data_IF_011670128534
#
_entry.id   IF_011670128534
#
_cell.length_a   1.000
_cell.length_b   1.000
_cell.length_c   1.000
_cell.angle_alpha   90.00
_cell.angle_beta   90.00
_cell.angle_gamma   90.00
#
_symmetry.space_group_name_H-M   'P 1'
#
loop_
_entity.id
_entity.type
_entity.pdbx_description
1 polymer ?
#
# COMPACT_ATOMS: atom_id res chain seq x y z
N UNK A 1 81.37 -25.06 -6.64
CA UNK A 1 80.66 -24.20 -6.08
C UNK A 1 79.58 -23.94 -6.97
N UNK A 2 78.20 -24.32 -6.19
CA UNK A 2 76.93 -23.48 -7.38
C UNK A 2 76.40 -22.61 -6.45
N UNK A 3 76.27 -21.46 -7.18
CA UNK A 3 75.39 -20.10 -7.33
C UNK A 3 74.39 -20.47 -7.45
N UNK A 4 73.12 -20.10 -5.90
CA UNK A 4 71.92 -20.14 -5.83
C UNK A 4 71.64 -18.83 -6.29
N UNK A 5 70.66 -19.04 -7.54
CA UNK A 5 69.84 -17.91 -8.06
C UNK A 5 68.53 -17.59 -6.96
N UNK A 6 68.91 -16.36 -6.57
CA UNK A 6 67.72 -15.35 -5.65
C UNK A 6 66.65 -14.97 -6.72
N UNK A 7 65.59 -16.03 -5.94
CA UNK A 7 64.18 -15.51 -6.72
C UNK A 7 63.51 -14.09 -6.33
N UNK A 8 63.75 -13.04 -7.00
CA UNK A 8 63.12 -11.85 -6.84
C UNK A 8 61.50 -12.17 -6.53
N UNK A 9 61.07 -12.12 -5.53
CA UNK A 9 59.84 -11.80 -4.89
C UNK A 9 59.14 -10.80 -4.95
N UNK A 10 58.58 -10.17 -6.52
CA UNK A 10 58.68 -9.04 -6.99
C UNK A 10 56.90 -9.05 -7.43
N UNK A 11 56.44 -10.30 -7.43
CA UNK A 11 55.37 -10.34 -7.95
C UNK A 11 54.00 -10.55 -7.26
N UNK A 12 54.23 -10.43 -5.62
CA UNK A 12 53.26 -11.39 -4.40
C UNK A 12 52.66 -9.81 -4.22
N UNK A 13 53.40 -8.59 -4.21
CA UNK A 13 52.84 -7.39 -3.55
C UNK A 13 51.45 -6.24 -4.92
N UNK A 14 51.79 -6.86 -5.92
CA UNK A 14 50.91 -6.31 -7.06
C UNK A 14 49.83 -7.12 -6.52
N UNK A 15 50.24 -8.36 -6.66
CA UNK A 15 48.44 -9.23 -7.04
C UNK A 15 47.97 -8.88 -5.65
N UNK A 16 48.22 -8.94 -4.25
CA UNK A 16 47.89 -8.15 -3.22
C UNK A 16 47.25 -7.38 -3.11
N UNK A 17 47.74 -6.08 -3.70
CA UNK A 17 47.01 -5.02 -3.74
C UNK A 17 45.76 -4.85 -5.10
N UNK A 18 45.59 -5.73 -5.88
CA UNK A 18 44.53 -5.92 -7.09
C UNK A 18 43.60 -6.74 -6.38
N UNK A 19 43.69 -7.53 -5.24
CA UNK A 19 43.09 -8.61 -4.84
C UNK A 19 42.39 -7.10 -3.61
N UNK A 20 43.18 -6.74 -2.97
CA UNK A 20 42.26 -5.47 -2.32
C UNK A 20 41.34 -4.43 -2.59
N UNK A 21 41.83 -4.26 -4.25
CA UNK A 21 41.23 -3.12 -4.77
C UNK A 21 39.81 -3.93 -5.02
N UNK A 22 39.97 -5.38 -5.82
CA UNK A 22 38.43 -6.29 -6.39
C UNK A 22 37.92 -6.58 -4.99
N UNK A 23 38.57 -6.55 -4.18
CA UNK A 23 37.37 -7.11 -2.31
C UNK A 23 36.93 -5.39 -2.37
N UNK A 24 37.37 -4.50 -2.41
CA UNK A 24 36.57 -3.36 -2.04
C UNK A 24 35.83 -2.26 -3.18
N UNK A 25 35.69 -2.92 -4.33
CA UNK A 25 34.82 -3.09 -5.05
C UNK A 25 33.76 -3.62 -4.90
N UNK A 26 33.47 -5.07 -4.70
CA UNK A 26 32.60 -5.75 -4.54
C UNK A 26 31.73 -5.83 -3.42
N UNK A 27 32.63 -5.09 -2.23
CA UNK A 27 32.09 -4.82 -0.95
C UNK A 27 31.70 -3.27 -1.45
N UNK A 28 31.60 -2.59 -2.14
CA UNK A 28 31.30 -1.31 -2.27
C UNK A 28 29.38 -1.27 -3.32
N UNK A 29 29.53 -2.28 -4.38
CA UNK A 29 28.51 -2.58 -4.63
C UNK A 29 27.15 -3.20 -4.33
N UNK A 30 27.50 -4.34 -3.45
CA UNK A 30 27.06 -5.18 -2.13
C UNK A 30 26.71 -3.86 -1.36
N UNK A 31 27.42 -3.02 -0.82
CA UNK A 31 26.97 -2.01 0.41
C UNK A 31 25.75 -1.37 -0.83
N UNK A 32 25.72 -0.77 -1.93
CA UNK A 32 24.56 0.03 -2.27
C UNK A 32 23.36 -1.07 -2.68
N UNK A 33 23.68 -1.90 -2.44
CA UNK A 33 22.43 -2.73 -2.74
C UNK A 33 21.63 -3.12 -1.39
N UNK A 34 21.63 -3.72 -0.76
CA UNK A 34 21.68 -3.48 0.75
C UNK A 34 20.91 -2.11 1.07
N UNK A 35 21.55 -0.79 0.77
CA UNK A 35 20.76 0.38 1.10
C UNK A 35 19.16 0.78 0.20
N UNK A 36 19.74 0.00 -1.11
CA UNK A 36 18.41 0.40 -1.92
C UNK A 36 17.26 -0.59 -1.32
N UNK A 37 17.75 -1.71 -1.18
CA UNK A 37 16.73 -3.13 -0.61
C UNK A 37 15.40 -2.33 0.43
N UNK A 38 16.24 -1.72 1.42
CA UNK A 38 15.95 -1.32 2.64
C UNK A 38 15.37 -0.14 2.51
N UNK A 39 15.49 0.79 1.76
CA UNK A 39 14.42 1.97 1.45
C UNK A 39 13.46 1.23 0.77
N UNK A 40 13.43 0.35 -0.38
CA UNK A 40 12.20 -0.07 -0.95
C UNK A 40 11.17 -0.81 0.14
N UNK A 41 11.68 -1.56 0.84
CA UNK A 41 10.88 -2.28 1.98
C UNK A 41 10.59 -1.04 3.10
N UNK A 42 10.77 -0.21 3.24
CA UNK A 42 10.15 0.86 4.28
C UNK A 42 9.14 1.82 3.71
N UNK A 43 9.83 2.01 2.07
CA UNK A 43 8.18 2.86 1.41
C UNK A 43 7.33 1.97 1.24
N UNK A 44 7.76 0.61 1.12
CA UNK A 44 6.47 -0.69 1.16
C UNK A 44 5.44 -0.64 2.25
N UNK A 45 6.27 -0.52 3.16
CA UNK A 45 5.12 -0.44 4.34
C UNK A 45 4.40 0.54 5.02
N UNK A 46 5.05 1.80 4.40
CA UNK A 46 3.97 3.03 4.84
C UNK A 46 3.31 2.92 3.62
N UNK A 47 3.46 2.73 2.46
CA UNK A 47 1.64 2.72 1.98
C UNK A 47 1.17 1.54 1.80
N UNK A 48 1.64 0.38 3.00
CA UNK A 48 0.21 -0.56 3.56
C UNK A 48 -0.28 -0.12 4.79
N UNK A 49 0.31 1.02 5.52
CA UNK A 49 -0.22 1.70 6.89
C UNK A 49 -1.15 2.59 6.01
N UNK A 50 -0.91 3.41 5.55
CA UNK A 50 -1.84 4.34 4.47
C UNK A 50 -2.90 3.49 4.03
N UNK A 51 -3.16 2.40 3.27
CA UNK A 51 -3.87 1.76 2.48
C UNK A 51 -4.94 1.35 4.01
N UNK A 52 -4.00 0.78 4.70
CA UNK A 52 -4.50 0.09 6.27
C UNK A 52 -5.57 1.14 6.70
N UNK A 53 -5.06 2.48 7.44
CA UNK A 53 -6.07 3.49 7.79
C UNK A 53 -7.05 3.88 6.88
N UNK A 54 -7.08 4.31 5.71
CA UNK A 54 -8.07 4.19 4.97
C UNK A 54 -9.06 3.19 4.53
N UNK A 55 -8.82 2.00 5.40
CA UNK A 55 -9.72 0.72 4.58
C UNK A 55 -10.79 0.89 6.18
N UNK A 56 -9.67 1.70 7.01
CA UNK A 56 -10.56 1.24 8.53
C UNK A 56 -11.45 2.28 8.85
N UNK A 57 -11.26 3.41 8.27
CA UNK A 57 -11.75 4.44 7.96
C UNK A 57 -13.10 4.38 7.33
N UNK A 58 -12.69 3.61 5.98
CA UNK A 58 -14.14 3.21 4.97
C UNK A 58 -15.27 2.43 6.09
N UNK A 59 -14.36 1.71 6.54
CA UNK A 59 -15.40 0.61 7.03
C UNK A 59 -16.04 1.22 8.36
N UNK A 60 -15.55 2.10 9.17
CA UNK A 60 -15.86 2.79 10.10
C UNK A 60 -17.07 3.54 9.66
N UNK A 61 -17.23 4.30 8.16
CA UNK A 61 -18.27 4.84 7.48
C UNK A 61 -19.26 3.82 7.14
N UNK A 62 -18.97 3.15 6.72
CA UNK A 62 -19.62 1.80 5.86
C UNK A 62 -20.70 1.44 6.84
N UNK A 63 -20.12 0.68 8.23
CA UNK A 63 -21.07 0.52 9.46
C UNK A 63 -21.94 1.71 9.95
N UNK A 64 -21.25 2.56 10.00
CA UNK A 64 -22.77 3.99 10.21
C UNK A 64 -23.43 4.26 9.13
N UNK A 65 -23.34 3.68 7.83
CA UNK A 65 -24.24 3.82 7.05
C UNK A 65 -25.52 2.83 6.68
N UNK A 66 -24.29 1.24 7.46
CA UNK A 66 -25.53 0.26 7.61
C UNK A 66 -26.25 0.44 8.56
N UNK A 67 -26.26 1.02 9.70
CA UNK A 67 -26.92 0.89 10.34
C UNK A 67 -28.58 2.10 10.66
N UNK A 68 -28.33 3.07 9.58
CA UNK A 68 -29.22 4.33 9.08
C UNK A 68 -30.65 3.44 9.21
N UNK A 69 -31.40 3.91 9.52
CA UNK A 69 -33.19 3.81 8.93
C UNK A 69 -33.31 4.23 7.52
N UNK A 70 -34.74 3.44 6.71
CA UNK A 70 -35.01 3.15 5.60
C UNK A 70 -35.00 5.01 5.71
N UNK A 71 -35.64 5.66 6.59
CA UNK A 71 -35.69 7.13 6.17
C UNK A 71 -34.26 8.19 5.96
N UNK A 72 -33.22 7.60 6.60
CA UNK A 72 -32.25 8.16 6.50
C UNK A 72 -31.29 7.72 5.40
N UNK A 73 -31.60 6.91 4.62
CA UNK A 73 -31.02 6.47 3.71
C UNK A 73 -31.78 7.09 2.12
N UNK A 74 -33.31 6.98 2.72
CA UNK A 74 -34.23 7.59 1.77
C UNK A 74 -33.31 9.21 1.33
N UNK A 75 -33.19 10.27 2.24
CA UNK A 75 -32.98 11.21 1.99
C UNK A 75 -31.48 11.53 2.48
N UNK A 76 -30.57 10.40 1.87
CA UNK A 76 -29.15 10.62 1.47
C UNK A 76 -29.18 9.86 0.19
N UNK A 77 -30.03 9.13 -0.97
CA UNK A 77 -29.99 8.91 -2.00
C UNK A 77 -29.07 10.20 -2.74
N UNK A 78 -28.46 9.26 -3.69
CA UNK A 78 -27.13 10.22 -4.58
C UNK A 78 -25.97 10.33 -4.20
N UNK A 79 -24.98 11.00 -4.37
CA UNK A 79 -23.74 11.08 -4.03
C UNK A 79 -23.22 12.35 -3.47
N UNK A 80 -22.83 11.78 -2.04
CA UNK A 80 -22.43 12.87 -0.74
C UNK A 80 -21.03 12.72 -0.67
N UNK A 81 -20.28 14.05 -0.95
CA UNK A 81 -18.60 13.97 0.17
C UNK A 81 -18.68 14.16 1.20
N UNK A 82 -18.06 13.23 2.14
CA UNK A 82 -18.04 13.07 3.48
C UNK A 82 -16.83 13.03 3.86
N UNK A 83 -15.52 14.33 4.37
CA UNK A 83 -14.24 14.27 4.14
C UNK A 83 -13.64 13.64 3.13
N UNK A 84 -12.87 12.73 3.07
CA UNK A 84 -12.12 12.09 1.93
C UNK A 84 -12.67 10.89 1.27
N UNK A 85 -14.12 10.66 1.65
CA UNK A 85 -14.65 9.84 0.73
C UNK A 85 -15.63 10.02 0.03
N UNK A 86 -16.57 10.02 -1.28
CA UNK A 86 -17.35 10.04 -1.78
C UNK A 86 -18.57 8.66 -1.24
N UNK A 87 -19.85 8.80 -0.63
CA UNK A 87 -20.38 8.11 -0.30
C UNK A 87 -21.87 8.22 -1.32
N UNK A 88 -21.98 7.29 -1.90
CA UNK A 88 -23.21 6.88 -2.95
C UNK A 88 -24.01 6.18 -2.65
N UNK A 89 -25.31 6.60 -2.30
CA UNK A 89 -26.75 5.87 -1.54
C UNK A 89 -27.56 5.35 -3.05
N UNK A 90 -27.81 4.51 -3.64
CA UNK A 90 -29.02 4.24 -3.96
C UNK A 90 -29.81 3.30 -4.26
N UNK A 91 -30.82 3.10 -4.76
CA UNK A 91 -32.10 2.27 -4.85
C UNK A 91 -32.63 1.47 -5.66
N UNK A 92 -31.48 0.55 -6.07
CA UNK A 92 -32.22 -0.41 -7.22
C UNK A 92 -33.34 -0.91 -7.31
N UNK A 93 -34.44 -1.40 -6.00
CA UNK A 93 -35.38 -1.84 -5.92
C UNK A 93 -35.77 -1.13 -4.29
N UNK A 94 -37.11 -0.97 -3.93
CA UNK A 94 -38.08 -0.28 -3.29
C UNK A 94 -37.71 -0.73 -1.84
N UNK A 95 -36.86 -2.00 -1.64
CA UNK A 95 -36.74 -2.24 -0.04
C UNK A 95 -34.75 -2.62 -0.54
N UNK A 96 -34.56 -2.42 -1.28
CA UNK A 96 -32.63 -2.63 -1.38
C UNK A 96 -32.22 -1.17 -1.42
N UNK A 97 -31.06 -1.25 -1.40
CA UNK A 97 -30.35 0.24 -1.14
C UNK A 97 -28.67 -0.38 -1.00
N UNK A 98 -28.56 0.17 -1.90
CA UNK A 98 -26.59 -0.10 -2.69
C UNK A 98 -25.99 1.25 -1.88
N UNK A 99 -24.72 0.89 -1.30
CA UNK A 99 -23.97 1.79 -0.26
C UNK A 99 -22.60 1.23 -0.82
N UNK A 100 -22.33 2.67 -1.87
CA UNK A 100 -20.72 2.47 -2.38
C UNK A 100 -20.03 3.40 -1.58
N UNK A 101 -19.05 3.48 -1.08
CA UNK A 101 -17.91 4.49 -0.86
C UNK A 101 -16.47 4.29 -1.62
N UNK A 102 -16.12 5.30 -1.68
CA UNK A 102 -15.10 5.50 -2.56
C UNK A 102 -14.04 6.48 -2.19
N UNK A 103 -12.68 6.90 -2.34
CA UNK A 103 -11.83 7.53 -2.13
C UNK A 103 -12.27 8.56 -3.23
N UNK A 104 -11.86 10.33 -2.22
CA UNK A 104 -12.62 11.68 -3.28
C UNK A 104 -11.67 11.72 -4.34
N UNK A 105 -10.51 11.10 -4.13
CA UNK A 105 -9.26 11.63 -5.47
C UNK A 105 -9.36 10.38 -6.21
N UNK A 106 -10.11 8.86 -6.48
CA UNK A 106 -10.52 8.07 -7.47
C UNK A 106 -11.91 7.92 -7.10
N UNK A 107 -12.83 9.00 -7.52
CA UNK A 107 -14.12 8.41 -7.30
C UNK A 107 -14.54 7.14 -8.21
N UNK A 108 -13.95 6.82 -9.25
CA UNK A 108 -14.39 5.77 -10.20
C UNK A 108 -14.00 4.28 -9.72
N UNK A 109 -13.47 4.57 -8.15
CA UNK A 109 -12.99 3.21 -7.89
C UNK A 109 -13.54 3.15 -6.61
N UNK A 110 -14.80 2.22 -6.29
CA UNK A 110 -15.54 1.87 -5.28
C UNK A 110 -14.21 1.05 -4.31
N UNK A 111 -14.49 1.66 -3.20
CA UNK A 111 -13.74 0.78 -2.01
C UNK A 111 -13.93 0.01 -1.12
N UNK A 112 -15.41 0.13 -0.79
CA UNK A 112 -16.50 -0.98 -0.33
C UNK A 112 -17.75 -0.52 -0.69
N UNK A 113 -18.52 -1.73 -1.65
CA UNK A 113 -19.73 -1.87 -1.61
C UNK A 113 -20.73 -2.71 -0.71
N UNK A 114 -21.63 -2.46 -0.13
CA UNK A 114 -23.05 -3.02 0.39
C UNK A 114 -23.96 -2.81 -0.18
N UNK A 115 -24.90 -4.23 0.29
CA UNK A 115 -26.67 -3.61 -0.13
C UNK A 115 -27.17 -3.85 0.95
N UNK A 116 -27.94 -3.29 1.42
CA UNK A 116 -28.78 -3.33 2.83
C UNK A 116 -30.51 -3.61 2.23
N UNK A 117 -30.98 -4.31 2.66
CA UNK A 117 -32.44 -4.97 2.57
C UNK A 117 -33.43 -3.76 4.13
N UNK A 118 -33.96 -3.03 3.15
CA UNK A 118 -34.67 -2.33 4.41
C UNK A 118 -36.87 -2.26 3.78
N UNK A 119 -37.37 -3.54 4.37
CA UNK A 119 -39.06 -3.68 3.59
C UNK A 119 -39.10 -1.90 3.99
N UNK A 120 -40.24 -1.90 3.49
CA UNK A 120 -41.39 -0.55 3.71
C UNK A 120 -41.74 -0.90 4.93
N UNK A 121 -41.62 -0.02 6.04
CA UNK A 121 -42.63 0.02 6.73
C UNK A 121 -43.75 0.11 6.61
N UNK A 122 -44.42 -1.35 6.85
CA UNK A 122 -46.39 -1.71 7.23
C UNK A 122 -46.58 -1.30 7.74
N UNK A 123 -47.53 0.53 7.69
CA UNK A 123 -47.86 1.25 9.08
C UNK A 123 -49.14 0.46 9.41
N UNK A 124 -49.80 0.16 10.01
CA UNK A 124 -50.45 -0.36 10.27
C UNK A 124 -51.60 0.22 10.03
#
# INVERSE_FOLDING_TARGET
>A
MRANPVRCKAGTRGAALMEAIVALVILSVSGLGVVGTLEHALRSERRLSEREETMLAATRMMTAMVLLSRTDLERRLGRHPIGEFQVEVQRPQPALFRIAIAEARVPAQETLVTVVFRPPSSAP
#
